data_IF_494489858342
#
_entry.id   IF_494489858342
#
_cell.length_a   1.000
_cell.length_b   1.000
_cell.length_c   1.000
_cell.angle_alpha   90.00
_cell.angle_beta   90.00
_cell.angle_gamma   90.00
#
_symmetry.space_group_name_H-M   'P 1'
#
loop_
_entity.id
_entity.type
_entity.pdbx_description
1 polymer ?
#
# COMPACT_ATOMS: atom_id res chain seq x y z
N UNK A 1 1.96 10.52 -0.13
CA UNK A 1 3.13 9.28 -0.17
C UNK A 1 2.71 8.05 -0.87
N UNK A 2 3.35 7.11 -2.06
CA UNK A 2 2.93 6.17 -2.68
C UNK A 2 3.33 4.91 -2.41
N UNK A 3 2.71 4.00 -1.91
CA UNK A 3 3.38 3.01 -1.20
C UNK A 3 3.31 1.27 -2.24
N UNK A 4 3.78 0.70 -2.13
CA UNK A 4 3.61 -0.46 -3.46
C UNK A 4 3.83 -2.10 -2.10
N UNK A 5 2.42 -2.52 -2.64
CA UNK A 5 1.81 -3.64 -1.51
C UNK A 5 2.26 -5.39 -2.73
N UNK A 6 1.61 -5.91 -2.19
CA UNK A 6 1.09 -7.08 -2.48
C UNK A 6 -0.36 -6.96 -2.93
N UNK A 7 -0.57 -7.85 -4.19
CA UNK A 7 -2.35 -7.49 -4.32
C UNK A 7 -3.32 -7.78 -3.25
N UNK A 8 -3.12 -8.68 -2.56
CA UNK A 8 -3.96 -8.99 -1.26
C UNK A 8 -3.80 -7.81 -0.51
N UNK A 9 -2.95 -7.74 -0.09
CA UNK A 9 -2.80 -6.29 0.82
C UNK A 9 -3.11 -4.84 0.22
N UNK A 10 -3.06 -4.74 -1.25
CA UNK A 10 -3.65 -3.30 -1.20
C UNK A 10 -5.19 -4.12 -1.41
N UNK A 11 -5.60 -4.58 -1.67
CA UNK A 11 -7.36 -4.83 -1.47
C UNK A 11 -7.84 -5.02 -0.37
N UNK A 12 -7.16 -5.54 0.87
CA UNK A 12 -6.97 -5.37 2.15
C UNK A 12 -7.23 -4.09 2.58
N UNK A 13 -6.17 -3.42 2.37
CA UNK A 13 -6.05 -1.85 3.01
C UNK A 13 -6.94 -0.51 2.32
N UNK A 14 -7.11 -0.90 1.32
CA UNK A 14 -8.08 -0.45 0.60
C UNK A 14 -9.84 -0.54 1.18
N UNK A 15 -10.19 -1.79 1.16
CA UNK A 15 -11.25 -1.68 1.27
C UNK A 15 -10.96 -1.87 3.22
N UNK A 16 -10.32 -1.30 4.16
CA UNK A 16 -10.16 -1.08 5.66
C UNK A 16 -10.36 0.98 5.53
N UNK A 17 -10.05 1.75 4.16
CA UNK A 17 -9.84 2.53 4.57
C UNK A 17 -8.40 3.32 5.02
N UNK A 18 -7.36 2.15 4.88
CA UNK A 18 -5.85 2.67 5.51
C UNK A 18 -5.11 3.58 4.86
N UNK A 19 -5.55 3.25 3.45
CA UNK A 19 -4.82 3.73 2.24
C UNK A 19 -5.99 4.08 1.33
N UNK A 20 -5.84 5.20 0.54
CA UNK A 20 -6.59 5.39 -0.98
C UNK A 20 -5.90 4.88 -2.25
N UNK A 21 -6.45 4.86 -2.58
CA UNK A 21 -6.51 4.33 -4.68
C UNK A 21 -5.48 5.14 -4.81
N UNK A 22 -4.61 4.48 -5.81
CA UNK A 22 -3.72 5.26 -6.25
C UNK A 22 -4.15 6.11 -7.65
N UNK A 23 -3.65 7.52 -7.65
CA UNK A 23 -4.49 8.72 -8.40
C UNK A 23 -4.54 7.87 -10.07
N UNK A 24 -3.24 7.44 -10.56
CA UNK A 24 -2.79 6.75 -11.70
C UNK A 24 -2.94 4.87 -11.65
N UNK A 25 -3.97 4.90 -12.57
CA UNK A 25 -4.63 3.91 -12.87
C UNK A 25 -3.69 2.35 -13.25
N UNK A 26 -2.50 2.90 -13.49
CA UNK A 26 -2.22 1.52 -13.91
C UNK A 26 -1.23 1.46 -13.17
N UNK A 27 -0.95 2.37 -11.68
CA UNK A 27 0.09 2.20 -10.66
C UNK A 27 -1.08 1.40 -9.81
N UNK A 28 -2.20 1.71 -9.62
CA UNK A 28 -3.23 0.62 -8.59
C UNK A 28 -3.85 -0.39 -9.48
N UNK A 29 -3.23 -0.91 -10.62
CA UNK A 29 -3.26 -2.02 -11.14
C UNK A 29 -1.81 -3.17 -11.04
N UNK A 30 -0.75 -2.36 -10.33
CA UNK A 30 0.61 -3.15 -9.69
C UNK A 30 0.74 -2.94 -8.44
N UNK A 31 -0.34 -2.66 -7.99
CA UNK A 31 -0.47 -3.16 -6.14
C UNK A 31 0.18 -1.76 -5.38
N UNK A 32 0.46 -0.18 -6.22
CA UNK A 32 0.23 1.12 -5.55
C UNK A 32 -1.42 1.25 -4.66
N UNK A 33 -0.84 2.24 -3.65
CA UNK A 33 -1.38 2.75 -3.32
C UNK A 33 -1.21 4.25 -2.55
N UNK A 34 -1.94 5.23 -2.37
CA UNK A 34 -1.30 6.35 -2.16
C UNK A 34 -1.72 6.52 -0.49
N UNK A 35 -0.98 7.26 0.54
CA UNK A 35 -1.81 7.56 1.64
C UNK A 35 -0.97 8.92 1.90
N UNK A 36 -1.84 9.83 2.30
CA UNK A 36 -2.01 11.02 2.79
C UNK A 36 -1.85 11.34 4.37
N UNK A 37 -1.09 11.89 5.06
CA UNK A 37 -1.02 12.21 6.37
C UNK A 37 -1.77 14.00 6.87
N UNK A 38 -2.61 14.28 6.80
CA UNK A 38 -3.43 15.54 7.49
C UNK A 38 -3.50 15.35 8.97
N UNK A 39 -3.48 14.31 9.49
CA UNK A 39 -3.22 14.45 10.49
C UNK A 39 -3.40 13.30 11.84
N UNK A 40 -3.00 12.92 13.01
CA UNK A 40 -2.10 12.13 13.96
C UNK A 40 -2.83 10.79 13.48
N UNK A 41 -4.30 10.35 13.41
CA UNK A 41 -4.76 9.34 12.64
C UNK A 41 -4.28 8.84 11.55
N UNK A 42 -3.98 9.86 10.98
CA UNK A 42 -3.62 9.15 9.47
C UNK A 42 -1.47 9.04 9.19
N UNK A 43 -0.87 9.60 10.35
CA UNK A 43 0.37 8.93 10.48
C UNK A 43 0.29 7.91 10.98
N UNK A 44 -0.82 7.06 12.07
CA UNK A 44 -0.70 5.62 12.37
C UNK A 44 -0.94 4.89 11.40
N UNK A 45 -1.72 5.24 10.25
CA UNK A 45 -2.38 4.47 9.10
C UNK A 45 -1.24 4.65 8.32
N UNK A 46 -0.68 5.29 8.07
CA UNK A 46 0.81 5.59 7.17
C UNK A 46 1.87 4.52 7.67
N UNK A 47 2.12 4.41 8.81
CA UNK A 47 3.16 3.61 9.47
C UNK A 47 2.80 2.17 9.50
N UNK A 48 1.19 1.90 9.95
CA UNK A 48 0.86 0.45 9.56
C UNK A 48 1.12 -0.09 7.66
N UNK A 49 0.64 0.46 7.03
CA UNK A 49 1.00 0.46 5.66
C UNK A 49 1.94 0.39 5.00
N UNK A 50 2.98 1.19 5.54
CA UNK A 50 4.84 0.78 5.37
C UNK A 50 5.24 0.00 6.40
N UNK A 51 4.66 -0.54 7.26
CA UNK A 51 5.36 -1.57 7.96
C UNK A 51 4.86 -3.03 7.12
N UNK A 52 3.90 -3.19 6.48
CA UNK A 52 3.47 -4.06 5.72
C UNK A 52 4.26 -4.47 4.11
N UNK A 53 4.44 -3.47 3.42
CA UNK A 53 5.31 -3.08 2.37
C UNK A 53 6.92 -3.59 2.72
N UNK A 54 7.26 -3.61 4.41
CA UNK A 54 8.50 -4.13 4.76
C UNK A 54 8.08 -5.56 4.78
N UNK A 55 7.22 -5.46 5.76
CA UNK A 55 7.17 -7.22 5.81
C UNK A 55 7.27 -7.75 4.13
N UNK A 56 6.09 -7.45 3.45
CA UNK A 56 5.79 -8.07 1.84
C UNK A 56 7.52 -8.25 0.79
N UNK A 57 8.37 -7.24 0.90
CA UNK A 57 9.47 -6.57 0.21
C UNK A 57 10.39 -8.03 1.26
N UNK A 58 10.29 -8.66 2.57
CA UNK A 58 11.16 -9.51 2.95
C UNK A 58 10.78 -11.00 2.89
N UNK A 59 9.49 -10.96 2.86
CA UNK A 59 8.78 -12.42 2.42
C UNK A 59 9.12 -12.95 0.90
N UNK A 60 9.02 -12.45 0.38
CA UNK A 60 8.94 -12.23 -1.43
C UNK A 60 9.32 -11.64 -2.22
N UNK A 61 10.71 -10.93 -2.77
CA UNK A 61 11.22 -9.79 -3.70
C UNK A 61 10.18 -10.23 -4.86
N UNK A 62 9.63 -11.64 -5.31
CA UNK A 62 9.22 -11.71 -6.78
C UNK A 62 7.71 -11.35 -6.81
N UNK A 63 7.19 -11.61 -5.46
CA UNK A 63 5.67 -11.16 -5.13
C UNK A 63 5.23 -9.55 -5.80
N UNK A 64 6.60 -8.49 -5.44
CA UNK A 64 6.16 -7.58 -6.29
C UNK A 64 6.77 -7.10 -7.64
N UNK A 65 6.86 -8.13 -8.35
CA UNK A 65 7.26 -8.07 -9.95
C UNK A 65 6.50 -8.93 -11.13
N UNK A 66 5.44 -9.18 -10.14
CA UNK A 66 4.45 -10.36 -11.31
C UNK A 66 3.42 -9.66 -11.82
N UNK A 67 3.83 -8.69 -12.70
CA UNK A 67 3.19 -7.57 -13.71
C UNK A 67 2.06 -8.65 -14.51
#
# INVERSE_FOLDING_TARGET
>A
MDIRLSKDDQASVLKTGLALPHRAQVHAQDGWVSSRIENSPDLANAKNVIQLAYKNAKKNPADLKSS
#
